data_IF_937437029077
#
_entry.id   IF_937437029077
#
_cell.length_a   1.000
_cell.length_b   1.000
_cell.length_c   1.000
_cell.angle_alpha   90.00
_cell.angle_beta   90.00
_cell.angle_gamma   90.00
#
_symmetry.space_group_name_H-M   'P 1'
#
loop_
_entity.id
_entity.type
_entity.pdbx_description
1 polymer ?
#
# COMPACT_ATOMS: atom_id res chain seq x y z
N UNK A 1 20.18 36.26 23.04
CA UNK A 1 19.83 35.91 21.58
C UNK A 1 18.30 34.99 21.41
N UNK A 2 17.11 35.35 20.53
CA UNK A 2 16.32 35.01 20.35
C UNK A 2 16.77 33.62 19.69
N UNK A 3 16.40 32.11 19.59
CA UNK A 3 16.81 30.89 19.26
C UNK A 3 15.73 31.00 18.58
N UNK A 4 15.88 30.80 16.76
CA UNK A 4 14.64 30.54 15.73
C UNK A 4 14.19 29.14 16.35
N UNK A 5 13.02 29.38 16.18
CA UNK A 5 12.05 28.52 16.15
C UNK A 5 12.50 27.63 14.73
N UNK A 6 12.62 25.97 15.57
CA UNK A 6 12.80 25.17 14.19
C UNK A 6 11.67 24.43 14.02
N UNK A 7 10.89 24.71 13.73
CA UNK A 7 9.64 24.23 13.24
C UNK A 7 10.05 22.75 11.96
N UNK A 8 10.22 21.87 12.90
CA UNK A 8 10.67 20.48 12.00
C UNK A 8 9.53 20.11 10.96
N UNK A 9 9.12 19.75 9.83
CA UNK A 9 8.19 19.32 9.13
C UNK A 9 9.13 17.76 8.99
N UNK A 10 7.87 17.09 9.46
CA UNK A 10 8.42 15.40 9.05
C UNK A 10 8.19 14.80 7.47
N UNK A 11 9.04 14.68 7.36
CA UNK A 11 9.58 13.82 6.31
C UNK A 11 8.58 12.68 5.66
N UNK A 12 8.25 13.24 4.58
CA UNK A 12 7.09 12.36 4.22
C UNK A 12 7.74 11.52 2.95
N UNK A 13 7.13 10.35 2.72
CA UNK A 13 8.04 9.62 1.54
C UNK A 13 7.93 10.11 -0.18
N UNK A 14 8.21 9.83 -0.54
CA UNK A 14 8.19 10.61 -2.29
C UNK A 14 8.73 9.73 -3.14
N UNK A 15 8.41 8.50 -3.22
CA UNK A 15 8.13 7.00 -3.82
C UNK A 15 7.16 6.63 -4.21
N UNK A 16 6.96 5.25 -4.83
CA UNK A 16 5.92 4.22 -5.33
C UNK A 16 4.72 4.43 -4.26
N UNK A 17 5.08 4.16 -2.71
CA UNK A 17 4.29 3.15 -2.01
C UNK A 17 3.74 4.55 -0.84
N UNK A 18 3.89 5.80 -1.40
CA UNK A 18 3.55 7.09 -0.65
C UNK A 18 2.32 7.52 -0.47
N UNK A 19 1.40 6.83 -1.17
CA UNK A 19 0.04 6.81 -0.96
C UNK A 19 -0.47 5.77 -0.11
N UNK A 20 -0.21 4.70 -0.33
CA UNK A 20 -0.37 3.66 0.66
C UNK A 20 0.28 3.68 1.66
N UNK A 21 1.56 3.94 2.09
CA UNK A 21 2.05 4.33 3.75
C UNK A 21 1.71 5.54 4.22
N UNK A 22 1.31 6.52 3.44
CA UNK A 22 0.27 8.04 3.86
C UNK A 22 -1.25 6.93 4.16
N UNK A 23 -1.95 6.56 4.08
CA UNK A 23 -3.19 5.55 3.94
C UNK A 23 -2.94 5.38 5.60
N UNK A 24 -1.55 4.20 5.83
CA UNK A 24 -1.86 3.48 6.66
C UNK A 24 -1.08 4.21 8.10
N UNK A 25 -0.21 5.47 7.65
CA UNK A 25 0.06 6.66 8.89
C UNK A 25 -1.47 7.41 9.15
N UNK A 26 -2.41 7.83 8.11
CA UNK A 26 -3.52 8.03 8.66
C UNK A 26 -4.55 7.03 9.70
N UNK A 27 -4.52 5.93 9.43
CA UNK A 27 -5.03 4.66 9.94
C UNK A 27 -4.33 4.58 11.46
N UNK A 28 -3.22 4.74 11.27
CA UNK A 28 -2.44 4.37 13.07
C UNK A 28 -3.20 5.85 13.68
N UNK A 29 -3.03 6.78 13.10
CA UNK A 29 -3.47 8.47 13.73
C UNK A 29 -4.79 8.25 14.01
N UNK A 30 -5.76 7.75 13.49
CA UNK A 30 -7.18 7.58 14.10
C UNK A 30 -7.60 6.54 14.89
N UNK A 31 -6.56 5.85 15.19
CA UNK A 31 -6.71 5.03 15.96
C UNK A 31 -5.59 5.29 17.60
N UNK A 32 -5.22 6.79 17.13
CA UNK A 32 -4.55 6.68 19.01
C UNK A 32 -3.02 6.22 18.65
N UNK A 33 -2.50 5.09 17.86
CA UNK A 33 -1.83 4.38 17.97
C UNK A 33 -0.22 5.29 17.98
N UNK A 34 0.59 5.29 18.63
CA UNK A 34 2.13 5.62 18.33
C UNK A 34 3.07 4.61 17.88
N UNK A 35 3.62 5.23 17.00
CA UNK A 35 4.92 4.72 16.33
C UNK A 35 5.67 3.33 16.77
N UNK A 36 5.49 3.89 18.17
CA UNK A 36 6.29 2.56 19.08
C UNK A 36 5.49 1.37 19.43
N UNK A 37 3.92 1.56 19.65
CA UNK A 37 2.86 0.59 20.18
C UNK A 37 2.90 -0.39 18.20
N UNK A 38 3.14 0.36 17.81
CA UNK A 38 2.74 -0.06 16.36
C UNK A 38 4.13 -1.06 16.03
N UNK A 39 5.15 -0.93 16.58
CA UNK A 39 6.66 -1.74 16.40
C UNK A 39 5.96 -3.09 16.79
N UNK A 40 5.48 -2.48 18.12
CA UNK A 40 5.07 -3.81 18.88
C UNK A 40 4.10 -4.82 18.80
N UNK A 41 3.24 -4.51 18.25
CA UNK A 41 1.41 -5.30 17.49
C UNK A 41 2.41 -5.65 16.05
N UNK A 42 3.60 -5.10 15.32
CA UNK A 42 3.50 -6.33 14.17
C UNK A 42 4.50 -6.90 14.54
N UNK A 43 5.30 -6.68 15.79
CA UNK A 43 6.45 -7.31 16.29
C UNK A 43 7.74 -7.40 15.68
N UNK A 44 8.52 -6.25 15.03
CA UNK A 44 9.27 -5.49 14.33
C UNK A 44 10.38 -4.64 15.64
N UNK A 45 11.57 -4.59 14.94
CA UNK A 45 12.63 -3.92 15.55
C UNK A 45 11.77 -2.35 15.99
N UNK A 46 12.52 -1.89 17.21
CA UNK A 46 12.22 -0.38 17.41
C UNK A 46 12.75 0.68 16.58
N UNK A 47 11.49 1.68 15.72
CA UNK A 47 11.69 2.75 15.13
C UNK A 47 11.33 2.41 13.78
N UNK A 48 11.59 1.20 13.38
CA UNK A 48 11.00 0.52 12.18
C UNK A 48 10.13 1.13 11.64
N UNK A 49 8.93 1.24 11.84
CA UNK A 49 7.49 2.14 11.54
C UNK A 49 7.83 3.01 11.09
N UNK A 50 8.84 4.18 12.21
CA UNK A 50 9.37 5.64 12.02
C UNK A 50 9.85 5.58 10.97
N UNK A 51 11.63 5.04 10.16
CA UNK A 51 11.69 4.79 9.13
C UNK A 51 11.21 4.79 7.66
N UNK A 52 9.93 3.47 7.77
CA UNK A 52 9.04 3.59 6.92
C UNK A 52 8.08 4.51 6.49
N UNK A 53 7.42 5.10 7.50
CA UNK A 53 6.32 6.25 7.37
C UNK A 53 7.54 7.68 6.81
N UNK A 54 8.70 8.16 7.15
CA UNK A 54 9.47 8.72 6.48
C UNK A 54 10.25 8.58 5.09
N UNK A 55 10.04 7.05 4.78
CA UNK A 55 10.92 6.39 3.34
C UNK A 55 12.37 6.23 3.64
N UNK A 56 13.09 6.07 4.50
CA UNK A 56 14.66 5.91 5.10
C UNK A 56 14.56 4.38 4.75
N UNK A 57 13.32 3.51 5.18
CA UNK A 57 13.48 2.35 4.88
C UNK A 57 12.21 1.66 4.28
N UNK A 58 12.32 1.11 2.84
CA UNK A 58 10.99 0.36 2.49
C UNK A 58 10.30 -1.05 3.46
N UNK A 59 9.81 -1.15 3.12
CA UNK A 59 8.67 -2.27 3.97
C UNK A 59 8.72 -3.08 3.00
N UNK A 60 8.75 -4.94 3.63
CA UNK A 60 8.99 -6.07 2.74
C UNK A 60 7.58 -5.82 2.53
N UNK A 61 6.79 -6.48 1.19
CA UNK A 61 5.43 -6.91 1.23
C UNK A 61 4.98 -7.92 2.05
N UNK A 62 5.41 -8.62 3.02
CA UNK A 62 4.89 -9.19 3.90
C UNK A 62 4.64 -8.53 5.48
N UNK A 63 5.63 -7.35 5.55
CA UNK A 63 5.53 -6.19 6.28
C UNK A 63 4.75 -5.22 6.40
N UNK A 64 4.44 -4.89 4.62
CA UNK A 64 3.23 -3.92 4.51
C UNK A 64 1.74 -4.52 4.67
N UNK A 65 1.84 -5.88 4.15
CA UNK A 65 0.87 -6.77 4.79
C UNK A 65 0.11 -6.71 6.23
N UNK A 66 1.70 -7.13 7.39
CA UNK A 66 1.26 -7.34 8.91
C UNK A 66 0.81 -5.64 9.90
N UNK A 67 1.60 -4.83 8.87
CA UNK A 67 1.05 -3.43 9.33
C UNK A 67 -0.33 -3.22 9.05
N UNK A 68 -0.94 -3.41 7.67
CA UNK A 68 -2.37 -3.23 7.23
C UNK A 68 -3.08 -4.23 8.33
N UNK A 69 -2.83 -5.12 8.59
CA UNK A 69 -3.68 -5.92 9.91
C UNK A 69 -3.51 -5.65 11.02
N UNK A 70 -2.68 -5.47 11.52
CA UNK A 70 -2.14 -4.27 12.76
C UNK A 70 -3.38 -3.51 12.93
N UNK A 71 -3.28 -2.46 12.16
CA UNK A 71 -4.39 -1.44 11.92
C UNK A 71 -6.10 -1.90 11.44
N UNK A 72 -5.90 -2.71 11.67
CA UNK A 72 -7.15 -3.75 11.07
C UNK A 72 -7.83 -3.19 9.77
N UNK A 73 -7.16 -2.99 9.27
CA UNK A 73 -7.23 -2.16 7.69
C UNK A 73 -6.95 -3.59 6.51
N UNK A 74 -7.77 -3.16 6.11
CA UNK A 74 -7.81 -3.95 4.52
C UNK A 74 -6.87 -3.71 3.24
N UNK A 75 -5.86 -4.19 2.61
CA UNK A 75 -5.27 -4.14 0.99
C UNK A 75 -6.40 -4.51 0.68
N UNK A 76 -6.25 -3.71 -0.67
CA UNK A 76 -6.96 -3.89 -2.01
C UNK A 76 -6.02 -3.25 -3.28
N UNK A 77 -5.91 -4.23 -4.28
CA UNK A 77 -5.04 -4.25 -5.32
C UNK A 77 -5.88 -3.54 -6.56
N UNK A 78 -5.46 -2.75 -7.31
CA UNK A 78 -6.47 -2.11 -8.09
C UNK A 78 -5.55 -1.74 -9.87
N UNK A 79 -6.34 -2.01 -10.62
CA UNK A 79 -5.80 -2.32 -12.10
C UNK A 79 -4.74 -0.41 -12.08
N UNK A 80 -3.53 -0.22 -12.72
CA UNK A 80 -3.27 1.25 -12.60
C UNK A 80 -3.60 1.29 -14.21
N UNK A 81 -4.67 1.67 -14.84
CA UNK A 81 -4.73 1.86 -16.31
C UNK A 81 -4.00 2.90 -16.96
N UNK A 82 -3.01 3.66 -16.57
CA UNK A 82 -2.33 4.67 -16.59
C UNK A 82 -0.76 4.52 -17.27
N UNK A 83 -0.44 2.91 -16.73
CA UNK A 83 0.98 2.55 -16.32
C UNK A 83 1.03 1.80 -17.73
N UNK A 84 1.88 2.42 -18.84
CA UNK A 84 1.99 1.29 -19.95
C UNK A 84 2.64 0.11 -19.51
N UNK A 85 1.96 -0.99 -20.42
CA UNK A 85 2.44 -2.46 -20.68
C UNK A 85 3.71 -2.15 -21.17
N UNK A 86 4.61 -2.88 -20.80
CA UNK A 86 6.01 -3.37 -21.72
C UNK A 86 5.74 -4.54 -22.29
N UNK A 87 4.77 -4.64 -23.41
CA UNK A 87 5.31 -6.03 -24.05
C UNK A 87 6.55 -6.28 -24.56
N UNK A 88 6.93 -7.67 -24.43
CA UNK A 88 7.79 -9.25 -24.74
C UNK A 88 8.27 -8.61 -26.40
N UNK A 89 7.72 -7.63 -26.87
CA UNK A 89 7.79 -7.39 -28.40
C UNK A 89 8.48 -5.83 -28.51
N UNK A 90 8.42 -5.23 -27.15
CA UNK A 90 9.24 -3.62 -27.49
C UNK A 90 7.97 -2.76 -27.87
N UNK A 91 6.81 -3.05 -28.44
CA UNK A 91 5.77 -2.12 -28.87
C UNK A 91 5.04 -1.84 -27.55
N UNK A 92 4.36 -0.43 -27.27
CA UNK A 92 3.71 0.51 -26.02
C UNK A 92 2.54 -0.12 -26.65
N UNK A 93 1.64 -0.47 -25.55
CA UNK A 93 -0.36 -0.88 -25.59
C UNK A 93 -0.64 -0.55 -24.16
N UNK A 94 -2.10 0.01 -24.87
CA UNK A 94 -2.82 0.29 -23.83
C UNK A 94 -3.88 -0.87 -23.72
N UNK A 95 -3.82 -1.56 -22.52
CA UNK A 95 -5.21 -2.83 -22.01
C UNK A 95 -6.18 -1.86 -22.24
N UNK A 96 -7.06 -2.31 -22.38
CA UNK A 96 -9.19 -2.20 -21.47
C UNK A 96 -8.94 -3.75 -20.94
N UNK A 97 -9.04 -3.11 -19.43
CA UNK A 97 -9.11 -4.05 -18.70
C UNK A 97 -10.44 -4.75 -18.34
N UNK A 98 -11.36 -4.29 -19.50
CA UNK A 98 -12.59 -5.12 -19.69
C UNK A 98 -12.65 -6.44 -19.90
N UNK A 99 -11.76 -6.61 -21.20
CA UNK A 99 -11.24 -8.02 -21.93
C UNK A 99 -10.84 -8.86 -20.89
N UNK A 100 -10.46 -8.92 -19.90
CA UNK A 100 -9.89 -9.76 -18.92
C UNK A 100 -10.63 -10.74 -17.94
N UNK A 101 -12.22 -10.05 -18.03
CA UNK A 101 -12.95 -10.31 -16.93
C UNK A 101 -13.48 -11.04 -17.72
N UNK A 102 -13.98 -11.09 -18.58
CA UNK A 102 -14.97 -12.09 -19.31
C UNK A 102 -14.25 -13.92 -18.81
N UNK A 103 -13.28 -14.10 -18.63
CA UNK A 103 -12.77 -15.31 -19.11
C UNK A 103 -13.28 -16.09 -17.99
N UNK A 104 -13.98 -15.37 -16.74
CA UNK A 104 -14.69 -16.44 -16.02
C UNK A 104 -16.09 -16.58 -15.54
N UNK A 105 -16.77 -16.34 -16.85
CA UNK A 105 -17.97 -17.27 -16.95
C UNK A 105 -18.11 -18.77 -17.89
N UNK A 106 -17.84 -19.74 -17.16
CA UNK A 106 -18.07 -20.60 -17.74
C UNK A 106 -19.40 -20.79 -17.95
N UNK A 107 -19.63 -21.28 -19.27
CA UNK A 107 -20.63 -21.03 -20.40
C UNK A 107 -21.00 -22.81 -19.89
N UNK A 108 -20.48 -23.65 -19.46
CA UNK A 108 -21.14 -25.23 -19.22
C UNK A 108 -21.04 -26.33 -17.95
N UNK A 109 -21.46 -24.93 -16.90
CA UNK A 109 -22.13 -26.19 -15.72
C UNK A 109 -23.63 -25.59 -15.32
N UNK A 110 -24.23 -25.02 -15.42
CA UNK A 110 -25.91 -24.89 -14.73
C UNK A 110 -26.37 -25.98 -15.51
N UNK A 111 -26.28 -27.13 -13.96
CA UNK A 111 -27.61 -28.22 -14.88
C UNK A 111 -28.33 -27.86 -15.03
N UNK A 112 -29.44 -28.93 -15.72
CA UNK A 112 -30.75 -29.09 -15.88
C UNK A 112 -31.04 -29.33 -14.31
N UNK A 113 -32.24 -28.07 -13.91
CA UNK A 113 -32.76 -28.12 -12.82
C UNK A 113 -34.10 -27.25 -12.95
N UNK A 114 -34.63 -28.00 -13.73
CA UNK A 114 -36.25 -27.81 -13.95
C UNK A 114 -36.48 -28.59 -15.35
#
# INVERSE_FOLDING_TARGET
>A
MNKPEIVYKPKSRQDFLEDVVGDLVRLRHDKGMTQEDLNHRIGVADRLVSKWECGIRTPTSFNLYCWADALDGKLKVVPNPERPIKSKSGQMGFVDYNDTYEITADKNQVAMAA
#
